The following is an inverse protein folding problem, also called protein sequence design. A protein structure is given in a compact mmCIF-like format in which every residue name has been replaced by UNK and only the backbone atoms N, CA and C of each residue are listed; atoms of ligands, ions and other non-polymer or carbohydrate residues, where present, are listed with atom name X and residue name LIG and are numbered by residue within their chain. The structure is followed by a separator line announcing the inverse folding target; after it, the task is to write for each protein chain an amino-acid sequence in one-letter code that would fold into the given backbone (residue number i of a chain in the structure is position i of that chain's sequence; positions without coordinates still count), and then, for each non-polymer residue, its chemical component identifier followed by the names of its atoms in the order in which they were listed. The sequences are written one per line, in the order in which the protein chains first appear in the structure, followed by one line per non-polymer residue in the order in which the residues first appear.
data_IF_215873849933
#
_entry.id   IF_215873849933
#
_cell.length_a   1.000
_cell.length_b   1.000
_cell.length_c   1.000
_cell.angle_alpha   90.00
_cell.angle_beta   90.00
_cell.angle_gamma   90.00
#
_symmetry.space_group_name_H-M   'P 1'
#
loop_
_entity.id
_entity.type
_entity.pdbx_description
1 polymer ?
#
# COMPACT_ATOMS: atom_id res chain seq x y z
N UNK A 1 8.46 13.48 21.08
CA UNK A 1 8.44 12.44 19.83
C UNK A 1 8.42 12.91 18.88
N UNK A 2 9.49 12.48 17.65
CA UNK A 2 10.00 12.93 16.67
C UNK A 2 8.73 13.80 15.69
N UNK A 3 9.71 14.47 15.15
CA UNK A 3 8.68 15.37 14.09
C UNK A 3 8.28 14.62 12.54
N UNK A 4 7.07 14.30 12.37
CA UNK A 4 6.53 13.58 11.52
C UNK A 4 6.65 14.10 10.27
N UNK A 5 6.95 13.92 9.06
CA UNK A 5 7.44 14.58 7.73
C UNK A 5 5.75 14.91 7.06
N UNK A 6 5.66 16.30 6.51
CA UNK A 6 4.33 16.21 6.16
C UNK A 6 4.38 15.82 4.74
N UNK A 7 3.28 15.15 4.21
CA UNK A 7 2.99 14.20 3.23
C UNK A 7 1.86 14.77 2.16
N UNK A 8 1.88 14.45 1.01
CA UNK A 8 0.97 14.66 0.07
C UNK A 8 -0.08 13.95 0.08
N UNK A 9 -0.73 13.91 1.46
CA UNK A 9 -1.73 12.96 1.60
C UNK A 9 -3.38 13.85 2.61
N UNK A 10 -4.10 13.41 2.82
CA UNK A 10 -5.30 14.20 3.18
C UNK A 10 -4.59 14.05 5.02
N UNK A 11 -4.92 14.91 5.72
CA UNK A 11 -4.24 14.85 7.11
C UNK A 11 -4.90 13.31 7.86
N UNK A 12 -3.89 12.74 8.58
CA UNK A 12 -4.34 11.55 9.60
C UNK A 12 -3.48 11.93 11.00
N UNK A 13 -4.57 12.20 11.71
CA UNK A 13 -4.44 11.57 13.26
C UNK A 13 -4.01 10.41 14.01
N UNK A 14 -2.29 10.07 14.07
CA UNK A 14 -1.55 8.78 14.08
C UNK A 14 -1.83 8.70 16.21
N UNK A 15 -2.22 7.16 16.16
CA UNK A 15 -2.00 6.87 17.51
C UNK A 15 -0.86 6.44 17.70
N UNK A 16 0.06 6.98 18.55
CA UNK A 16 1.33 6.95 18.51
C UNK A 16 1.72 6.74 20.12
N UNK A 17 2.58 5.63 20.57
CA UNK A 17 3.42 5.54 21.98
C UNK A 17 4.98 5.80 21.70
N UNK A 18 5.30 5.92 23.11
CA UNK A 18 6.76 5.65 23.07
C UNK A 18 7.37 4.39 23.29
N UNK A 19 7.82 3.73 22.42
CA UNK A 19 8.32 1.95 23.20
C UNK A 19 9.74 2.02 23.98
N UNK A 20 9.97 0.86 23.67
CA UNK A 20 11.03 0.27 24.77
C UNK A 20 12.21 1.05 23.91
N UNK A 21 12.24 0.36 22.78
CA UNK A 21 13.45 0.85 22.08
C UNK A 21 12.98 1.98 20.86
N UNK A 22 12.10 2.26 20.51
CA UNK A 22 12.09 3.26 19.18
C UNK A 22 10.44 3.94 19.50
N UNK A 23 10.03 4.87 18.77
CA UNK A 23 8.84 4.85 18.63
C UNK A 23 7.94 4.20 18.04
N UNK A 24 6.60 3.92 17.99
CA UNK A 24 5.32 3.06 17.67
C UNK A 24 4.20 4.22 17.41
N UNK A 25 3.92 3.37 16.08
CA UNK A 25 2.58 3.55 15.22
C UNK A 25 1.39 2.83 15.68
N UNK A 26 0.65 2.77 16.09
CA UNK A 26 -0.86 1.78 16.26
C UNK A 26 -1.64 1.78 14.86
N UNK A 27 -1.07 0.15 13.94
CA UNK A 27 -1.84 -0.17 12.87
C UNK A 27 -3.24 -1.25 13.12
N UNK A 28 -4.04 -0.24 12.72
CA UNK A 28 -5.46 -0.71 12.72
C UNK A 28 -5.85 -2.07 11.74
N UNK A 29 -5.19 -2.14 10.74
CA UNK A 29 -5.62 -2.60 10.29
C UNK A 29 -4.75 -4.55 10.62
N UNK A 30 -3.54 -4.76 11.41
CA UNK A 30 -2.99 -5.36 12.07
C UNK A 30 -3.10 -5.54 13.54
N UNK A 31 -4.12 -4.45 14.14
CA UNK A 31 -4.59 -4.62 15.77
C UNK A 31 -3.40 -4.48 16.06
N UNK A 32 -2.72 -3.83 16.19
CA UNK A 32 -1.35 -3.34 17.08
C UNK A 32 -0.26 -2.06 16.83
N UNK A 33 0.43 -1.84 18.07
CA UNK A 33 1.21 -1.10 17.55
C UNK A 33 2.67 -2.03 16.63
N UNK A 34 3.15 -0.85 15.84
CA UNK A 34 4.15 -1.71 15.35
C UNK A 34 5.61 -0.13 15.09
N UNK A 35 6.39 -0.59 15.18
CA UNK A 35 7.82 0.63 15.06
C UNK A 35 7.02 1.06 13.86
N UNK A 36 7.51 2.86 14.37
CA UNK A 36 7.30 3.78 13.27
C UNK A 36 8.13 4.37 12.80
N UNK A 37 8.90 4.01 11.34
CA UNK A 37 9.90 4.39 10.17
C UNK A 37 9.33 5.09 9.62
N UNK A 38 10.14 5.57 8.38
CA UNK A 38 9.62 6.56 7.26
C UNK A 38 8.56 5.89 6.55
N UNK A 39 8.97 4.32 6.55
CA UNK A 39 8.07 3.83 5.70
C UNK A 39 6.37 3.88 6.12
N UNK A 40 6.70 2.98 7.38
CA UNK A 40 4.97 2.72 7.95
C UNK A 40 4.31 3.85 8.17
N UNK A 41 5.27 5.33 8.47
CA UNK A 41 4.49 6.07 8.75
C UNK A 41 3.58 6.37 7.00
N UNK A 42 4.64 6.46 5.86
CA UNK A 42 4.19 6.72 4.45
C UNK A 42 2.52 5.57 4.40
N UNK A 43 2.84 4.12 5.03
CA UNK A 43 1.40 3.50 4.87
C UNK A 43 0.72 3.54 5.42
N UNK A 44 0.92 4.15 7.07
CA UNK A 44 -0.37 4.43 7.75
C UNK A 44 -1.13 5.68 7.18
N UNK A 45 -0.86 6.60 6.77
CA UNK A 45 -1.22 7.75 5.48
C UNK A 45 -2.48 7.16 4.34
N UNK A 46 -1.60 6.74 3.93
CA UNK A 46 -1.84 6.16 2.42
C UNK A 46 -3.25 4.69 2.80
N UNK A 47 -3.01 4.03 3.82
CA UNK A 47 -3.96 3.28 4.11
C UNK A 47 -5.14 4.47 4.46
N UNK A 48 -4.76 5.38 5.32
CA UNK A 48 -5.85 6.02 5.75
C UNK A 48 -6.43 6.99 4.47
N UNK A 49 -5.85 7.18 3.58
CA UNK A 49 -6.29 7.45 2.34
C UNK A 49 -6.90 7.04 1.66
N UNK A 50 -7.07 5.71 1.26
CA UNK A 50 -8.44 4.62 0.78
C UNK A 50 -8.88 4.41 1.72
N UNK A 51 -8.98 3.98 2.79
CA UNK A 51 -9.84 4.33 3.57
C UNK A 51 -11.09 5.15 3.39
N UNK A 52 -10.43 6.32 3.99
CA UNK A 52 -11.79 7.62 4.49
C UNK A 52 -11.73 8.64 3.34
N UNK A 53 -10.85 8.41 2.29
CA UNK A 53 -11.55 9.19 1.05
C UNK A 53 -11.65 8.49 -0.14
N UNK A 54 -11.52 7.37 -0.49
CA UNK A 54 -11.54 6.56 -1.78
C UNK A 54 -12.32 5.39 -1.21
N UNK A 55 -12.58 4.76 0.03
CA UNK A 55 -14.47 4.30 0.10
C UNK A 55 -13.73 2.96 0.01
N UNK A 56 -12.30 2.02 0.26
CA UNK A 56 -11.26 1.37 0.63
C UNK A 56 -12.38 0.49 1.83
N UNK A 57 -12.77 -0.93 1.94
CA UNK A 57 -13.16 -1.57 3.11
C UNK A 57 -12.11 -2.06 3.95
N UNK A 58 -12.35 -1.75 5.20
CA UNK A 58 -11.07 -1.84 6.02
C UNK A 58 -10.83 -3.30 6.24
N UNK A 59 -12.11 -4.24 6.17
CA UNK A 59 -12.41 -5.71 6.30
C UNK A 59 -11.97 -6.65 5.23
N UNK A 60 -11.56 -5.92 4.33
CA UNK A 60 -10.78 -6.53 3.22
C UNK A 60 -9.03 -6.17 2.61
N UNK A 61 -8.53 -5.60 3.63
CA UNK A 61 -7.11 -4.86 3.49
C UNK A 61 -6.42 -4.99 4.50
N UNK A 62 -5.26 -6.13 4.63
CA UNK A 62 -4.13 -6.08 4.94
C UNK A 62 -2.93 -5.76 5.00
N UNK A 63 -2.04 -5.46 6.23
CA UNK A 63 -0.85 -4.95 6.07
C UNK A 63 -0.04 -6.14 5.52
N UNK A 64 1.49 -5.92 5.49
CA UNK A 64 2.21 -6.50 5.90
C UNK A 64 2.05 -8.16 5.45
N UNK A 65 1.69 -8.58 4.02
CA UNK A 65 0.85 -9.85 3.71
C UNK A 65 1.98 -10.80 3.42
N UNK A 66 2.39 -11.94 3.90
CA UNK A 66 2.84 -13.15 2.55
C UNK A 66 1.98 -13.78 2.51
N UNK A 67 2.33 -13.94 0.81
CA UNK A 67 1.42 -14.77 -0.81
C UNK A 67 2.34 -15.58 -1.09
N UNK A 68 1.96 -16.52 -0.73
CA UNK A 68 2.88 -17.98 -1.49
C UNK A 68 2.41 -17.79 -2.66
N UNK A 69 3.61 -18.60 -3.38
CA UNK A 69 3.33 -18.63 -5.20
C UNK A 69 4.14 -19.58 -5.16
N UNK A 70 3.71 -21.10 -5.98
CA UNK A 70 4.31 -22.61 -5.99
C UNK A 70 5.45 -22.04 -4.88
N UNK A 71 6.53 -22.24 -4.96
CA UNK A 71 8.16 -22.51 -3.57
C UNK A 71 8.31 -21.47 -3.26
N UNK A 72 7.66 -20.02 -4.15
CA UNK A 72 8.40 -18.65 -3.52
C UNK A 72 6.83 -18.49 -2.54
N UNK A 73 7.77 -17.62 -1.30
CA UNK A 73 7.04 -16.57 -0.98
C UNK A 73 6.86 -14.76 -1.44
N UNK A 74 6.09 -14.60 -1.64
CA UNK A 74 6.35 -13.06 -2.14
C UNK A 74 5.72 -12.24 -0.70
N UNK A 75 6.29 -10.89 -0.36
CA UNK A 75 5.90 -10.18 0.66
C UNK A 75 5.18 -8.98 0.12
N UNK A 76 3.96 -8.57 0.50
CA UNK A 76 3.57 -7.68 -0.02
C UNK A 76 3.46 -6.20 1.10
N UNK A 77 3.39 -4.96 1.25
CA UNK A 77 2.96 -4.25 2.29
C UNK A 77 1.74 -3.79 2.79
N UNK A 78 0.42 -4.05 1.43
CA UNK A 78 -0.69 -4.07 2.03
C UNK A 78 -1.28 -4.31 0.40
N UNK A 79 -2.48 -5.25 0.67
CA UNK A 79 -3.14 -5.70 -0.12
C UNK A 79 -4.61 -5.24 0.04
N UNK A 80 -5.18 -5.07 -0.75
CA UNK A 80 -6.44 -4.76 -1.08
C UNK A 80 -7.63 -6.42 -2.12
N UNK A 81 -8.00 -6.72 -1.15
CA UNK A 81 -8.81 -7.96 -1.24
C UNK A 81 -10.20 -8.05 -2.06
N UNK A 82 -10.35 -8.80 -3.12
CA UNK A 82 -12.30 -8.90 -3.86
C UNK A 82 -12.89 -9.58 -2.32
N UNK A 83 -14.31 -9.47 -2.12
CA UNK A 83 -15.18 -9.84 -1.49
C UNK A 83 -15.90 -11.11 -2.04
N UNK A 84 -15.45 -11.35 -2.97
CA UNK A 84 -15.73 -12.96 -3.65
C UNK A 84 -14.41 -13.80 -3.73
N UNK A 85 -14.00 -15.02 -3.30
CA UNK A 85 -12.96 -15.50 -3.20
C UNK A 85 -11.26 -14.85 -2.61
N UNK A 86 -11.80 -13.60 -2.07
CA UNK A 86 -10.70 -13.35 -1.24
C UNK A 86 -9.52 -13.28 -2.30
N UNK A 87 -9.45 -12.74 -3.42
CA UNK A 87 -8.36 -12.60 -4.36
C UNK A 87 -7.81 -11.09 -4.46
N UNK A 88 -6.24 -11.00 -4.00
CA UNK A 88 -6.10 -10.16 -4.22
C UNK A 88 -6.46 -9.12 -5.55
N UNK A 89 -6.81 -7.89 -5.15
CA UNK A 89 -7.01 -7.28 -6.50
C UNK A 89 -5.79 -5.85 -6.56
N UNK A 90 -5.51 -5.37 -5.54
CA UNK A 90 -4.45 -4.57 -5.64
C UNK A 90 -3.37 -4.65 -4.67
N UNK A 91 -2.23 -4.41 -5.08
CA UNK A 91 -0.89 -4.12 -3.96
C UNK A 91 -0.41 -2.52 -4.21
N UNK A 92 -0.33 -2.43 -2.64
CA UNK A 92 0.34 -1.14 -2.63
C UNK A 92 1.67 -1.37 -1.72
N UNK A 93 2.58 -1.03 -2.43
CA UNK A 93 4.44 -1.11 -2.10
C UNK A 93 4.83 0.63 -1.34
N UNK A 94 4.80 0.82 -0.24
CA UNK A 94 5.34 2.28 0.65
C UNK A 94 6.73 2.22 0.39
N UNK A 95 7.68 3.34 -0.11
CA UNK A 95 8.83 3.84 -0.13
C UNK A 95 8.91 4.83 1.43
N UNK A 96 10.00 5.02 1.94
CA UNK A 96 10.37 5.94 2.52
C UNK A 96 10.10 7.41 1.97
N UNK A 97 9.62 8.84 2.31
CA UNK A 97 10.03 9.82 1.60
C UNK A 97 10.80 9.78 0.88
N UNK A 98 11.97 9.92 1.37
CA UNK A 98 13.38 10.46 0.74
C UNK A 98 13.59 9.30 -0.35
N UNK A 99 12.75 8.24 -0.88
CA UNK A 99 13.26 7.54 -1.58
C UNK A 99 12.44 7.99 -2.86
N UNK A 100 13.06 8.37 -4.13
CA UNK A 100 12.52 8.66 -5.29
C UNK A 100 12.00 7.20 -6.10
N UNK A 101 10.66 7.56 -6.67
CA UNK A 101 10.01 6.39 -7.25
C UNK A 101 10.46 6.80 -8.71
N UNK A 102 11.91 6.06 -9.40
CA UNK A 102 12.17 6.34 -10.51
C UNK A 102 11.07 5.74 -11.47
N UNK A 103 11.05 5.61 -13.04
CA UNK A 103 10.54 4.53 -13.52
C UNK A 103 11.64 3.40 -13.42
N UNK A 104 12.85 3.31 -13.61
CA UNK A 104 13.11 1.89 -13.06
C UNK A 104 12.86 1.16 -12.14
N UNK A 105 13.00 1.82 -10.83
CA UNK A 105 12.18 1.70 -9.73
C UNK A 105 10.92 1.27 -9.47
N UNK A 106 9.85 2.08 -10.45
CA UNK A 106 8.52 1.21 -10.96
C UNK A 106 8.75 -0.20 -11.40
N UNK A 107 9.28 -0.03 -12.63
CA UNK A 107 9.67 -1.12 -13.22
C UNK A 107 10.22 -2.44 -12.87
N UNK A 108 11.32 -2.72 -11.49
CA UNK A 108 11.61 -3.82 -11.07
C UNK A 108 9.85 -3.91 -9.94
N UNK A 109 9.44 -2.95 -9.04
CA UNK A 109 8.24 -3.50 -8.54
C UNK A 109 7.23 -3.81 -9.15
N UNK A 110 6.97 -3.62 -10.26
CA UNK A 110 5.82 -3.61 -10.64
C UNK A 110 6.60 -5.20 -11.64
N UNK A 111 7.20 -5.63 -11.99
CA UNK A 111 7.71 -6.83 -12.11
C UNK A 111 7.88 -8.00 -11.05
N UNK A 112 8.57 -7.30 -10.14
CA UNK A 112 8.14 -8.51 -9.03
C UNK A 112 6.55 -9.10 -8.33
N UNK A 113 5.78 -7.64 -8.84
CA UNK A 113 4.28 -8.03 -8.29
C UNK A 113 2.99 -8.56 -9.31
N UNK A 114 3.84 -8.68 -10.85
CA UNK A 114 3.11 -9.12 -11.54
C UNK A 114 2.76 -10.42 -11.07
N UNK A 115 3.49 -11.16 -10.43
CA UNK A 115 3.52 -12.58 -10.38
C UNK A 115 2.43 -12.96 -9.37
N UNK A 116 1.88 -12.14 -8.16
CA UNK A 116 1.07 -12.41 -7.30
C UNK A 116 -0.50 -12.06 -8.00
N UNK A 117 -0.97 -11.72 -9.28
CA UNK A 117 -1.95 -11.27 -10.09
C UNK A 117 -2.89 -10.35 -9.57
N UNK A 118 -2.56 -9.27 -8.66
CA UNK A 118 -3.71 -8.23 -8.27
C UNK A 118 -3.65 -7.67 -10.17
N UNK A 119 -4.67 -7.37 -10.28
CA UNK A 119 -4.60 -6.17 -11.45
C UNK A 119 -4.18 -4.80 -11.30
N UNK A 120 -4.22 -4.08 -9.84
CA UNK A 120 -3.81 -3.17 -10.01
C UNK A 120 -2.70 -3.20 -8.75
N UNK A 121 -1.83 -1.96 -9.05
CA UNK A 121 -0.44 -2.13 -8.07
C UNK A 121 -0.24 -0.09 -7.96
N UNK A 122 -0.08 0.07 -6.78
CA UNK A 122 0.04 1.62 -6.09
C UNK A 122 1.59 1.47 -5.42
N UNK A 123 2.57 2.11 -5.83
CA UNK A 123 3.93 2.41 -5.59
C UNK A 123 3.74 3.69 -4.69
N UNK A 124 4.19 4.28 -3.77
CA UNK A 124 4.00 5.76 -3.10
C UNK A 124 4.90 5.29 -2.13
N UNK A 125 5.45 7.21 -2.38
CA UNK A 125 6.70 7.44 -0.84
C UNK A 125 5.60 8.88 -0.08
N UNK A 126 4.49 8.86 -0.64
CA UNK A 126 4.08 9.67 0.83
C UNK A 126 3.90 11.13 -0.12
N UNK A 127 4.68 11.37 -1.19
CA UNK A 127 4.43 12.36 -1.62
C UNK A 127 4.05 12.67 -2.89
N UNK A 128 4.69 11.11 -3.66
CA UNK A 128 4.53 11.15 -4.88
C UNK A 128 3.24 9.51 -5.13
N UNK A 129 2.38 9.24 -5.98
CA UNK A 129 1.87 7.84 -5.74
C UNK A 129 1.64 7.86 -7.13
N UNK A 130 1.89 6.64 -7.79
CA UNK A 130 1.79 6.07 -9.16
C UNK A 130 0.74 4.62 -8.68
N UNK A 131 0.07 4.62 -10.01
CA UNK A 131 -0.57 3.25 -9.65
C UNK A 131 -1.02 2.63 -11.02
N UNK A 132 -1.08 1.57 -11.38
CA UNK A 132 -1.06 1.17 -13.31
C UNK A 132 -1.71 -0.09 -12.75
N UNK A 133 -2.40 -0.16 -13.82
CA UNK A 133 -3.45 -1.44 -14.32
C UNK A 133 -2.59 -2.65 -15.17
N UNK A 134 -2.38 -3.81 -14.30
CA UNK A 134 -1.85 -4.75 -15.32
C UNK A 134 -2.94 -5.05 -16.57
N UNK A 135 -2.22 -5.26 -17.76
CA UNK A 135 -2.95 -6.18 -18.82
C UNK A 135 -2.83 -7.40 -18.75
N UNK A 136 -3.74 -8.10 -19.31
CA UNK A 136 -3.70 -9.97 -19.73
C UNK A 136 -2.33 -10.22 -20.50
N UNK A 137 -1.64 -9.53 -21.21
CA UNK A 137 -0.82 -9.69 -22.01
C UNK A 137 0.27 -9.47 -20.48
N UNK A 138 0.81 -9.26 -19.71
CA UNK A 138 1.66 -9.10 -18.31
C UNK A 138 2.43 -7.60 -18.51
N UNK A 139 1.81 -6.74 -19.21
CA UNK A 139 1.84 -5.56 -19.27
C UNK A 139 1.68 -4.50 -18.39
N UNK A 140 1.51 -2.95 -18.30
CA UNK A 140 0.94 -2.37 -17.59
C UNK A 140 0.72 -1.13 -18.21
N UNK A 141 -0.10 -0.18 -17.54
CA UNK A 141 -1.05 1.35 -18.06
C UNK A 141 -1.01 1.92 -16.84
N UNK A 142 -0.55 3.21 -16.59
CA UNK A 142 -0.47 4.12 -15.83
C UNK A 142 -1.84 4.81 -15.63
N UNK A 143 -2.31 4.91 -14.36
CA UNK A 143 -3.97 5.53 -14.11
C UNK A 143 -3.61 6.85 -13.97
N UNK A 144 -4.65 8.04 -14.09
CA UNK A 144 -4.16 9.32 -13.56
C UNK A 144 -4.18 9.76 -12.46
N UNK A 145 -4.65 8.69 -12.07
CA UNK A 145 -5.01 8.76 -10.43
C UNK A 145 -5.62 7.48 -9.57
N UNK A 146 -5.59 7.32 -8.60
CA UNK A 146 -5.61 6.11 -7.38
C UNK A 146 -7.52 5.94 -7.60
N UNK A 147 -7.72 4.89 -7.91
CA UNK A 147 -9.41 4.84 -8.47
C UNK A 147 -10.25 4.84 -6.94
N UNK A 148 -10.94 4.87 -7.06
CA UNK A 148 -11.74 4.28 -5.65
C UNK A 148 -12.06 3.27 -5.84
N UNK A 149 -12.42 2.67 -4.94
CA UNK A 149 -12.63 1.39 -4.19
C UNK A 149 -14.15 0.92 -4.79
N UNK A 150 -14.90 1.10 -5.58
CA UNK A 150 -16.17 1.04 -6.59
C UNK A 150 -15.74 1.01 -7.90
N UNK A 151 -14.70 1.18 -8.58
CA UNK A 151 -14.14 1.40 -9.59
C UNK A 151 -13.41 -0.03 -9.87
N UNK A 152 -12.53 -0.47 -8.56
CA UNK A 152 -12.28 -1.86 -8.90
C UNK A 152 -12.79 -2.51 -8.99
N UNK A 153 -14.25 -2.97 -8.40
CA UNK A 153 -15.20 -4.16 -8.22
C UNK A 153 -15.81 -4.15 -9.51
N UNK A 154 -16.22 -3.13 -10.36
CA UNK A 154 -17.14 -2.54 -11.62
C UNK A 154 -16.20 -3.42 -12.86
N UNK A 155 -14.72 -3.38 -12.62
CA UNK A 155 -13.83 -3.80 -13.78
C UNK A 155 -13.68 -5.37 -13.97
#
# INVERSE_FOLDING_TARGET
MDHLPSLNLPPYAPRLRQGLRHSEIFDSLRGRFVALTPEEWVRQCFVNHLIVTLGYPRGLMANEVGIKLNDTQRRCDTVVYSRTGMRPLMVVECKAPHVAITQKVFDQIARYNVVVGARWLVVTNGLSHYCCEFTPEGTYRFLREIPRYEMLVRS
#
